data_IF_589165565849
#
_entry.id   IF_589165565849
#
_cell.length_a   1.000
_cell.length_b   1.000
_cell.length_c   1.000
_cell.angle_alpha   90.00
_cell.angle_beta   90.00
_cell.angle_gamma   90.00
#
_symmetry.space_group_name_H-M   'P 1'
#
loop_
_entity.id
_entity.type
_entity.pdbx_description
1 polymer ?
#
# COMPACT_ATOMS: atom_id res chain seq x y z
N UNK A 1 12.51 4.03 31.66
CA UNK A 1 11.41 3.11 30.86
C UNK A 1 11.31 3.65 29.63
N UNK A 2 11.73 3.18 28.08
CA UNK A 2 11.68 3.16 26.71
C UNK A 2 10.42 3.03 26.79
N UNK A 3 9.60 3.94 26.25
CA UNK A 3 8.05 3.46 25.21
C UNK A 3 8.57 2.54 24.14
N UNK A 4 8.44 0.99 24.05
CA UNK A 4 7.72 1.25 23.09
C UNK A 4 6.49 1.28 22.08
N UNK A 5 7.06 2.33 21.49
CA UNK A 5 6.16 2.64 20.49
C UNK A 5 6.20 1.50 19.54
N UNK A 6 5.12 0.43 20.06
CA UNK A 6 4.69 -0.73 18.97
C UNK A 6 4.12 0.41 17.90
N UNK A 7 4.84 0.43 16.56
CA UNK A 7 3.86 0.71 15.46
C UNK A 7 3.49 -0.65 14.88
N UNK A 8 1.50 -0.10 15.37
CA UNK A 8 0.93 -1.23 15.22
C UNK A 8 0.78 -0.75 13.50
N UNK A 9 0.87 -2.10 12.67
CA UNK A 9 0.49 -2.41 10.90
C UNK A 9 -0.84 -1.87 10.93
N UNK A 10 -0.35 -0.91 10.33
CA UNK A 10 -1.87 -0.06 9.87
C UNK A 10 -2.16 -0.73 8.44
N UNK A 11 -3.38 -1.19 8.32
CA UNK A 11 -4.09 -2.03 7.14
C UNK A 11 -5.41 -1.02 6.70
N UNK A 12 -5.34 -0.84 5.37
CA UNK A 12 -6.73 -0.51 4.97
C UNK A 12 -6.92 -1.31 3.27
N UNK A 13 -8.42 -0.88 3.26
CA UNK A 13 -8.85 -1.66 1.98
C UNK A 13 -9.61 -0.61 1.23
N UNK A 14 -9.34 -1.18 -0.31
CA UNK A 14 -10.39 -0.23 -1.20
C UNK A 14 -10.67 -0.94 -2.95
N UNK A 15 -11.50 -0.62 -3.25
CA UNK A 15 -11.74 -1.42 -4.67
C UNK A 15 -11.22 -0.57 -5.84
N UNK A 16 -10.36 -1.12 -6.61
CA UNK A 16 -9.96 -0.91 -8.29
C UNK A 16 -10.45 -1.13 -9.01
N UNK A 17 -10.87 -1.01 -9.88
CA UNK A 17 -11.44 -1.41 -10.97
C UNK A 17 -12.45 -3.00 -11.07
N UNK A 18 -12.75 -3.34 -10.17
CA UNK A 18 -13.63 -4.67 -9.64
C UNK A 18 -12.67 -5.82 -8.88
N UNK A 19 -11.52 -5.00 -8.65
CA UNK A 19 -10.67 -6.39 -7.29
C UNK A 19 -10.48 -4.82 -5.96
N UNK A 20 -10.69 -6.01 -5.04
CA UNK A 20 -10.07 -5.36 -3.70
C UNK A 20 -9.00 -5.59 -3.59
N UNK A 21 -8.23 -4.58 -3.12
CA UNK A 21 -6.73 -4.26 -2.70
C UNK A 21 -7.03 -4.23 -1.19
N UNK A 22 -5.88 -5.00 -0.71
CA UNK A 22 -5.17 -4.41 0.85
C UNK A 22 -4.32 -4.01 1.02
N UNK A 23 -4.14 -2.53 1.50
CA UNK A 23 -2.75 -1.81 1.89
C UNK A 23 -2.44 -1.81 3.34
N UNK A 24 -1.59 -2.91 3.69
CA UNK A 24 -1.14 -2.91 4.77
C UNK A 24 0.56 -1.93 5.11
N UNK A 25 1.02 -1.21 5.90
CA UNK A 25 2.03 0.05 6.46
C UNK A 25 3.19 -1.43 6.80
N UNK A 26 4.44 -0.72 6.31
CA UNK A 26 5.28 -1.88 6.59
C UNK A 26 5.93 -0.73 7.79
N UNK A 27 6.06 -1.26 8.72
CA UNK A 27 7.25 0.04 9.95
C UNK A 27 8.33 0.28 9.44
N UNK A 28 8.58 1.51 10.26
CA UNK A 28 9.56 2.36 9.77
C UNK A 28 9.80 2.43 8.02
N UNK A 29 8.96 2.29 7.14
CA UNK A 29 9.23 2.49 5.45
C UNK A 29 7.61 2.94 5.11
N UNK A 30 8.44 4.09 4.55
CA UNK A 30 7.81 5.01 3.58
C UNK A 30 7.01 3.96 2.53
N UNK A 31 6.53 3.25 2.67
CA UNK A 31 6.01 2.06 1.95
C UNK A 31 4.83 1.28 2.65
N UNK A 32 3.72 1.04 1.14
CA UNK A 32 2.71 -0.08 1.61
C UNK A 32 2.75 -1.01 0.92
N UNK A 33 3.14 -2.28 1.63
CA UNK A 33 2.71 -3.50 0.98
C UNK A 33 1.01 -3.83 0.05
N UNK A 34 0.58 -4.54 -1.37
CA UNK A 34 -0.30 -4.68 -1.79
C UNK A 34 -0.80 -5.86 -1.92
N UNK A 35 -1.71 -6.04 -1.66
CA UNK A 35 -1.96 -8.00 -1.77
C UNK A 35 -3.75 -7.65 -2.41
N UNK A 36 -4.14 -8.70 -3.14
CA UNK A 36 -5.57 -8.53 -3.48
C UNK A 36 -6.00 -9.96 -2.84
N UNK A 37 -6.74 -10.09 -1.97
CA UNK A 37 -7.49 -11.19 -1.30
C UNK A 37 -8.35 -11.65 -1.96
N UNK A 38 -7.67 -12.71 -1.88
CA UNK A 38 -8.96 -14.11 -2.15
C UNK A 38 -8.45 -13.88 -4.19
N UNK A 39 -7.36 -13.42 -4.72
CA UNK A 39 -6.53 -13.86 -5.91
C UNK A 39 -5.45 -14.75 -5.64
N UNK A 40 -4.89 -15.84 -6.69
CA UNK A 40 -3.47 -16.66 -6.41
C UNK A 40 -2.77 -16.31 -7.71
N UNK A 41 -1.46 -15.07 -7.76
CA UNK A 41 -1.35 -15.25 -5.79
C UNK A 41 -1.98 -13.81 -5.41
N UNK A 42 -1.62 -14.15 -4.32
CA UNK A 42 -2.51 -12.24 -3.44
C UNK A 42 -1.44 -11.40 -3.28
N UNK A 43 0.01 -11.68 -3.51
CA UNK A 43 0.41 -10.74 -3.86
C UNK A 43 0.98 -9.74 -5.26
N UNK A 44 0.36 -8.53 -4.80
CA UNK A 44 0.72 -7.37 -5.83
C UNK A 44 2.19 -6.76 -5.84
N UNK A 45 2.20 -6.24 -5.05
CA UNK A 45 3.65 -5.37 -5.08
C UNK A 45 3.76 -4.42 -3.86
N UNK A 46 4.14 -3.45 -3.88
CA UNK A 46 3.99 -2.23 -2.97
C UNK A 46 4.35 -0.60 -3.87
N UNK A 47 3.87 0.22 -3.05
CA UNK A 47 3.84 1.23 -3.23
C UNK A 47 4.85 2.04 -2.58
N UNK A 48 6.17 2.19 -3.02
CA UNK A 48 7.30 3.16 -2.14
C UNK A 48 7.64 4.72 -2.46
N UNK A 49 8.20 5.38 -1.47
CA UNK A 49 8.43 6.75 -1.72
C UNK A 49 7.06 7.66 -1.49
N UNK A 50 6.02 6.92 -0.62
CA UNK A 50 5.19 7.71 0.26
C UNK A 50 5.22 9.49 1.23
N UNK A 51 6.74 8.96 0.73
CA UNK A 51 6.87 10.58 1.84
C UNK A 51 7.76 11.33 0.78
N UNK A 52 7.29 11.33 -0.04
CA UNK A 52 8.41 11.92 -1.62
C UNK A 52 7.23 12.47 -2.24
N UNK A 53 7.40 13.69 -3.28
CA UNK A 53 6.24 13.89 -4.32
C UNK A 53 6.23 13.18 -5.25
N UNK A 54 6.61 12.14 -5.57
CA UNK A 54 6.43 10.85 -6.75
C UNK A 54 7.09 9.82 -6.23
N UNK A 55 5.87 9.34 -6.02
CA UNK A 55 5.44 7.69 -5.19
C UNK A 55 5.27 7.02 -6.39
N UNK A 56 5.83 5.89 -5.65
CA UNK A 56 5.78 4.44 -7.04
C UNK A 56 5.33 3.48 -6.90
N UNK A 57 4.16 2.75 -7.74
CA UNK A 57 4.21 1.17 -7.79
C UNK A 57 5.47 0.22 -8.26
N UNK A 58 6.30 -0.32 -7.14
CA UNK A 58 6.91 -1.79 -7.67
C UNK A 58 5.70 -3.11 -7.49
N UNK A 59 5.17 -3.79 -8.76
CA UNK A 59 5.14 -4.92 -8.31
C UNK A 59 6.02 -6.30 -8.76
N UNK A 60 5.34 -6.90 -8.32
CA UNK A 60 6.47 -8.31 -8.01
C UNK A 60 5.81 -9.30 -8.19
N UNK A 61 4.86 -9.73 -8.32
CA UNK A 61 4.22 -10.96 -8.42
C UNK A 61 3.81 -11.16 -10.35
N UNK A 62 4.88 -12.10 -11.36
CA UNK A 62 4.05 -11.92 -12.72
C UNK A 62 2.80 -11.71 -13.15
N UNK A 63 2.01 -12.84 -12.28
CA UNK A 63 0.54 -12.96 -12.56
C UNK A 63 0.27 -12.19 -12.63
N UNK A 64 0.34 -10.97 -12.02
CA UNK A 64 -0.49 -9.59 -11.72
C UNK A 64 0.12 -8.25 -12.46
N UNK A 65 0.99 -8.69 -13.04
CA UNK A 65 2.21 -7.36 -13.58
C UNK A 65 1.08 -6.67 -14.54
N UNK A 66 0.17 -7.37 -15.65
CA UNK A 66 -0.19 -6.51 -16.68
C UNK A 66 -0.99 -5.80 -15.55
N UNK A 67 -2.30 -6.26 -15.38
CA UNK A 67 -3.45 -5.45 -14.48
C UNK A 67 -3.31 -4.14 -14.01
N UNK A 68 -1.93 -4.61 -12.69
CA UNK A 68 -1.11 -3.49 -12.21
C UNK A 68 -0.62 -2.83 -12.80
N UNK A 69 0.02 -2.80 -13.90
CA UNK A 69 0.42 -1.65 -14.98
C UNK A 69 -0.70 -0.87 -15.67
N UNK A 70 -1.43 -2.01 -15.87
CA UNK A 70 -2.43 -0.98 -16.47
C UNK A 70 -3.66 0.34 -15.57
N UNK A 71 -3.59 -0.17 -14.13
CA UNK A 71 -4.15 0.43 -13.16
C UNK A 71 -2.86 1.04 -12.19
N UNK A 72 -1.92 1.35 -12.85
CA UNK A 72 -0.77 1.65 -11.92
C UNK A 72 -1.06 3.15 -11.19
N UNK A 73 -1.61 4.31 -11.94
CA UNK A 73 -1.95 5.31 -11.16
C UNK A 73 -2.85 5.51 -10.57
N UNK A 74 -4.17 4.83 -10.49
CA UNK A 74 -4.94 4.59 -9.67
C UNK A 74 -4.69 3.82 -8.55
N UNK A 75 -4.12 3.03 -8.25
CA UNK A 75 -3.13 2.42 -7.11
C UNK A 75 -2.52 3.28 -6.48
N UNK A 76 -1.38 4.24 -7.05
CA UNK A 76 -0.18 4.71 -6.35
C UNK A 76 -1.67 5.83 -5.95
N UNK A 77 -2.58 6.81 -6.73
CA UNK A 77 -3.31 7.51 -6.13
C UNK A 77 -3.77 7.52 -4.86
N UNK A 78 -4.52 5.93 -4.92
CA UNK A 78 -5.05 5.29 -3.28
C UNK A 78 -4.13 4.60 -2.29
N UNK A 79 -2.92 4.47 -2.55
CA UNK A 79 -1.89 4.47 -1.83
C UNK A 79 -1.31 5.68 -1.15
N UNK A 80 -1.26 6.88 -1.66
CA UNK A 80 -1.29 8.12 -1.34
C UNK A 80 -2.58 8.68 -0.54
N UNK A 81 -3.47 8.55 -0.75
CA UNK A 81 -4.84 8.92 0.41
C UNK A 81 -4.76 7.40 1.43
N UNK A 82 -4.55 7.11 1.54
CA UNK A 82 -4.48 5.56 2.50
C UNK A 82 -3.36 6.25 3.75
N UNK A 83 -1.89 6.52 2.74
CA UNK A 83 -1.19 6.93 3.79
C UNK A 83 -1.05 8.18 4.32
N UNK A 84 -1.37 9.30 3.83
CA UNK A 84 -2.03 10.50 4.74
C UNK A 84 -2.99 10.17 5.58
N UNK A 85 -3.88 9.57 5.71
CA UNK A 85 -4.96 8.86 6.38
C UNK A 85 -4.14 8.48 7.47
N UNK A 86 -2.85 7.34 7.16
CA UNK A 86 -2.42 6.83 8.54
C UNK A 86 -1.64 7.69 8.82
N UNK A 87 -0.43 8.48 8.63
CA UNK A 87 -0.04 9.17 9.05
C UNK A 87 -0.28 10.47 9.61
N UNK A 88 -1.39 11.24 9.29
CA UNK A 88 -2.72 11.81 9.93
C UNK A 88 -3.10 11.50 11.63
N UNK A 89 -3.18 9.95 11.78
CA UNK A 89 -3.46 9.45 12.91
C UNK A 89 -2.05 8.77 14.04
N UNK A 90 -0.93 9.00 13.02
CA UNK A 90 0.32 8.87 14.42
C UNK A 90 0.72 10.25 14.58
N UNK A 91 -0.07 11.14 14.26
CA UNK A 91 0.65 12.14 14.10
C UNK A 91 -0.36 13.25 15.88
N UNK A 92 -1.05 12.70 16.25
CA UNK A 92 -2.23 12.88 17.28
C UNK A 92 -1.54 12.59 18.31
#
# INVERSE_FOLDING_TARGET
>A
MTAQTGQTTATARSWIDGKLLRFDTIPFQARLRITLPGEDPEALGSVIRLDTDDPGLRVCAPLHVEWGREHCDAIVAEAVRVWATIVRECSG
#
